data_IF_586281439120
#
_entry.id   IF_586281439120
#
_cell.length_a   1.000
_cell.length_b   1.000
_cell.length_c   1.000
_cell.angle_alpha   90.00
_cell.angle_beta   90.00
_cell.angle_gamma   90.00
#
_symmetry.space_group_name_H-M   'P 1'
#
loop_
_entity.id
_entity.type
_entity.pdbx_description
1 polymer ?
#
# COMPACT_ATOMS: atom_id res chain seq x y z
N UNK A 1 -60.81 -8.25 -37.25
CA UNK A 1 -59.47 -7.32 -37.11
C UNK A 1 -59.24 -7.40 -35.45
N UNK A 2 -58.27 -7.55 -35.58
CA UNK A 2 -57.23 -7.95 -33.85
C UNK A 2 -55.94 -7.34 -34.32
N UNK A 3 -55.67 -5.61 -34.49
CA UNK A 3 -54.29 -5.27 -33.99
C UNK A 3 -54.19 -5.27 -32.95
N UNK A 4 -52.56 -6.49 -33.31
CA UNK A 4 -51.62 -6.44 -32.65
C UNK A 4 -50.94 -5.29 -32.03
N UNK A 5 -50.60 -5.16 -30.72
CA UNK A 5 -49.83 -3.94 -30.46
C UNK A 5 -48.15 -4.84 -30.10
N UNK A 6 -47.64 -4.07 -31.11
CA UNK A 6 -46.03 -4.28 -31.01
C UNK A 6 -45.78 -3.44 -29.89
N UNK A 7 -44.75 -4.47 -28.62
CA UNK A 7 -44.06 -3.90 -27.64
C UNK A 7 -42.95 -3.37 -28.54
N UNK A 8 -42.82 -1.86 -28.26
CA UNK A 8 -41.68 -1.70 -28.84
C UNK A 8 -40.70 -1.84 -27.91
N UNK A 9 -39.33 -2.71 -28.01
CA UNK A 9 -38.33 -3.05 -27.03
C UNK A 9 -37.16 -1.68 -27.34
N UNK A 10 -37.28 -0.54 -26.22
CA UNK A 10 -36.58 0.08 -26.13
C UNK A 10 -34.57 0.12 -26.49
N UNK A 11 -34.19 0.56 -27.39
CA UNK A 11 -32.51 0.06 -27.41
C UNK A 11 -31.60 0.40 -26.20
N UNK A 12 -31.25 -0.65 -25.52
CA UNK A 12 -30.58 -0.89 -24.45
C UNK A 12 -29.28 0.46 -24.50
N UNK A 13 -29.29 1.31 -23.61
CA UNK A 13 -28.39 2.69 -23.35
C UNK A 13 -26.82 1.55 -23.67
N UNK A 14 -26.16 1.64 -24.97
CA UNK A 14 -25.63 0.61 -24.83
C UNK A 14 -23.82 1.91 -23.97
N UNK A 15 -23.91 3.10 -23.52
CA UNK A 15 -23.03 4.00 -23.26
C UNK A 15 -22.85 3.97 -21.96
N UNK A 16 -23.23 3.32 -20.78
CA UNK A 16 -22.25 3.51 -19.65
C UNK A 16 -21.39 2.85 -19.22
N UNK A 17 -20.05 3.45 -19.08
CA UNK A 17 -18.65 2.49 -19.00
C UNK A 17 -18.74 1.96 -17.51
N UNK A 18 -17.96 0.34 -17.82
CA UNK A 18 -18.17 -0.91 -17.25
C UNK A 18 -18.18 0.22 -15.64
N UNK A 19 -18.97 -0.46 -14.47
CA UNK A 19 -18.60 -0.13 -13.02
C UNK A 19 -18.27 -0.82 -12.36
N UNK A 20 -16.56 -0.14 -11.87
CA UNK A 20 -15.82 -0.95 -11.15
C UNK A 20 -15.92 -0.59 -9.45
N UNK A 21 -16.20 -1.62 -8.69
CA UNK A 21 -16.11 -0.82 -7.37
C UNK A 21 -14.71 -1.13 -6.63
N UNK A 22 -14.40 -0.45 -5.88
CA UNK A 22 -13.21 -0.19 -5.00
C UNK A 22 -12.98 -0.33 -3.83
N UNK A 23 -13.06 -1.31 -3.08
CA UNK A 23 -13.42 -1.69 -1.75
C UNK A 23 -12.27 -1.38 -0.91
N UNK A 24 -12.44 -0.55 0.35
CA UNK A 24 -11.41 -0.70 1.34
C UNK A 24 -12.27 -0.26 2.66
N UNK A 25 -12.57 -1.68 3.32
CA UNK A 25 -13.03 -0.96 5.15
C UNK A 25 -12.09 -0.91 5.68
N UNK A 26 -10.81 -0.89 5.88
CA UNK A 26 -10.20 -0.82 6.95
C UNK A 26 -10.19 0.89 7.50
N UNK A 27 -10.07 1.07 8.45
CA UNK A 27 -10.39 2.59 9.28
C UNK A 27 -9.00 3.31 9.75
N UNK A 28 -7.86 2.88 9.52
CA UNK A 28 -6.62 3.87 9.15
C UNK A 28 -5.44 2.82 8.93
N UNK A 29 -4.87 3.25 8.45
CA UNK A 29 -3.58 2.57 7.67
C UNK A 29 -2.96 3.20 6.41
N UNK A 30 -1.75 2.72 6.02
CA UNK A 30 -1.05 2.95 4.68
C UNK A 30 -1.98 2.49 3.37
N UNK A 31 -2.85 1.87 3.60
CA UNK A 31 -4.22 1.55 2.49
C UNK A 31 -4.75 2.88 2.28
N UNK A 32 -5.02 3.73 2.69
CA UNK A 32 -5.90 4.71 2.91
C UNK A 32 -5.33 5.51 1.78
N UNK A 33 -3.86 5.93 2.08
CA UNK A 33 -3.25 6.66 0.57
C UNK A 33 -3.17 6.11 -0.33
N UNK A 34 -3.11 4.88 -0.81
CA UNK A 34 -3.02 4.14 -1.68
C UNK A 34 -4.84 4.17 -2.35
N UNK A 35 -5.69 4.15 -1.55
CA UNK A 35 -7.21 4.22 -1.84
C UNK A 35 -6.82 5.60 -2.62
N UNK A 36 -6.35 6.75 -1.81
CA UNK A 36 -6.66 8.07 -2.17
C UNK A 36 -6.05 8.79 -3.64
N UNK A 37 -5.07 8.25 -3.79
CA UNK A 37 -4.02 7.84 -5.21
C UNK A 37 -4.91 7.30 -6.32
N UNK A 38 -5.32 5.86 -5.76
CA UNK A 38 -6.35 5.48 -6.61
C UNK A 38 -7.33 5.97 -7.02
N UNK A 39 -7.96 6.95 -6.53
CA UNK A 39 -9.06 7.26 -6.53
C UNK A 39 -8.91 8.68 -7.68
N UNK A 40 -7.85 9.63 -7.21
CA UNK A 40 -7.40 10.30 -7.84
C UNK A 40 -6.89 10.20 -9.78
N UNK A 41 -6.52 8.76 -10.12
CA UNK A 41 -5.84 8.25 -11.00
C UNK A 41 -7.40 7.84 -11.56
N UNK A 42 -8.39 7.38 -11.05
CA UNK A 42 -9.56 6.95 -11.66
C UNK A 42 -10.49 8.35 -12.51
N UNK A 43 -10.20 9.95 -11.40
CA UNK A 43 -10.78 11.28 -12.17
C UNK A 43 -10.04 11.14 -13.43
N UNK A 44 -8.70 11.01 -13.29
CA UNK A 44 -8.47 11.11 -14.96
C UNK A 44 -8.91 10.38 -16.25
N UNK A 45 -9.57 9.05 -15.81
CA UNK A 45 -9.92 8.39 -16.20
C UNK A 45 -11.25 8.19 -16.71
N UNK A 46 -12.11 8.91 -16.96
CA UNK A 46 -13.93 9.17 -16.92
C UNK A 46 -14.51 7.86 -17.89
N UNK A 47 -13.68 7.19 -18.70
CA UNK A 47 -14.20 6.18 -18.62
C UNK A 47 -14.27 4.46 -18.48
N UNK A 48 -14.09 5.09 -16.98
CA UNK A 48 -14.01 4.20 -15.62
C UNK A 48 -15.23 4.60 -15.15
N UNK A 49 -16.24 3.84 -14.87
CA UNK A 49 -17.25 4.22 -13.58
C UNK A 49 -16.62 3.57 -12.50
N UNK A 50 -16.29 4.34 -11.79
CA UNK A 50 -15.41 4.06 -10.38
C UNK A 50 -16.15 4.29 -9.30
N UNK A 51 -16.26 3.39 -8.14
CA UNK A 51 -17.17 3.57 -7.38
C UNK A 51 -16.37 3.16 -6.09
N UNK A 52 -15.96 4.14 -5.06
CA UNK A 52 -15.14 3.83 -3.62
C UNK A 52 -15.78 3.60 -2.98
N UNK A 53 -15.71 2.15 -2.32
CA UNK A 53 -17.04 1.80 -0.87
C UNK A 53 -15.43 1.57 0.55
N UNK A 54 -16.08 2.08 1.11
CA UNK A 54 -15.43 2.76 2.44
C UNK A 54 -15.91 2.48 3.30
N UNK A 55 -15.04 2.66 5.03
CA UNK A 55 -15.71 2.70 6.00
C UNK A 55 -16.09 3.99 6.48
N UNK A 56 -17.35 4.47 6.98
CA UNK A 56 -17.63 6.04 7.55
C UNK A 56 -16.49 6.18 8.26
N UNK A 57 -15.77 5.53 9.18
CA UNK A 57 -14.78 5.47 9.95
C UNK A 57 -13.55 5.85 9.49
N UNK A 58 -13.19 5.63 8.50
CA UNK A 58 -12.10 5.89 7.86
C UNK A 58 -12.18 7.95 7.60
N UNK A 59 -10.82 8.06 7.85
CA UNK A 59 -10.70 9.80 7.52
C UNK A 59 -10.61 10.09 6.28
N UNK A 60 -10.57 9.14 5.31
CA UNK A 60 -10.26 8.98 3.92
C UNK A 60 -11.97 9.06 3.07
N UNK A 61 -12.90 9.24 3.30
CA UNK A 61 -13.86 9.44 3.08
C UNK A 61 -14.22 11.13 3.02
N UNK A 62 -13.49 11.49 3.75
CA UNK A 62 -13.92 13.22 3.81
C UNK A 62 -12.86 13.25 2.58
N UNK A 63 -11.42 12.99 2.27
CA UNK A 63 -11.01 13.26 0.92
C UNK A 63 -11.39 12.96 -0.39
N UNK A 64 -12.17 11.88 -0.61
CA UNK A 64 -12.78 11.04 -1.13
C UNK A 64 -14.14 12.13 -1.92
N UNK A 65 -15.05 12.41 -0.61
CA UNK A 65 -15.93 13.89 -0.73
C UNK A 65 -15.51 14.80 -1.68
N UNK A 66 -14.19 15.45 -1.44
CA UNK A 66 -13.68 16.40 -1.75
C UNK A 66 -13.13 16.13 -3.36
N UNK A 67 -12.29 15.37 -3.56
CA UNK A 67 -12.20 14.81 -5.21
C UNK A 67 -13.84 14.67 -5.99
N UNK A 68 -14.85 14.59 -5.39
CA UNK A 68 -16.26 14.48 -5.93
C UNK A 68 -15.90 13.28 -6.73
N UNK A 69 -16.19 11.89 -6.38
CA UNK A 69 -15.64 10.38 -6.39
C UNK A 69 -17.17 10.02 -5.96
N UNK A 70 -17.56 9.23 -6.99
CA UNK A 70 -18.21 8.31 -6.74
C UNK A 70 -18.25 7.38 -5.44
N UNK A 71 -19.17 7.58 -3.93
CA UNK A 71 -18.53 6.61 -3.05
C UNK A 71 -19.99 6.53 -2.02
N UNK A 72 -19.49 5.03 -1.71
CA UNK A 72 -20.57 4.00 -0.50
C UNK A 72 -19.98 4.42 0.90
N UNK A 73 -20.11 4.86 1.71
CA UNK A 73 -20.18 4.49 2.78
C UNK A 73 -20.96 3.82 3.33
N UNK A 74 -19.74 2.51 4.18
CA UNK A 74 -20.51 1.70 5.23
C UNK A 74 -19.94 1.64 6.61
N UNK A 75 -20.83 1.82 7.23
CA UNK A 75 -21.03 1.90 8.82
C UNK A 75 -20.49 0.36 9.29
N UNK A 76 -19.14 0.23 9.44
CA UNK A 76 -18.11 -0.77 9.86
C UNK A 76 -18.37 -0.60 11.92
N UNK A 77 -17.24 -1.40 12.71
CA UNK A 77 -17.45 -1.46 14.01
C UNK A 77 -16.23 -0.77 14.27
N UNK A 78 -16.29 -0.46 15.32
CA UNK A 78 -14.98 0.16 15.98
C UNK A 78 -13.75 -0.72 16.59
N UNK A 79 -14.95 -1.61 17.37
CA UNK A 79 -14.36 -2.94 18.43
C UNK A 79 -15.11 -4.31 17.73
N UNK A 80 -13.85 -5.25 17.49
CA UNK A 80 -14.30 -6.95 17.24
C UNK A 80 -15.26 -7.75 17.97
N UNK A 81 -14.95 -7.16 19.42
CA UNK A 81 -15.87 -7.51 20.66
C UNK A 81 -17.31 -6.44 20.67
N UNK A 82 -17.45 -5.39 19.81
CA UNK A 82 -19.24 -4.45 20.34
C UNK A 82 -19.90 -5.23 19.43
N UNK A 83 -21.02 -5.15 20.03
CA UNK A 83 -22.74 -5.82 19.56
C UNK A 83 -23.07 -5.34 18.43
N UNK A 84 -22.05 -3.96 17.97
CA UNK A 84 -23.11 -3.42 16.94
C UNK A 84 -22.24 -4.22 15.78
N UNK A 85 -21.12 -5.40 16.03
CA UNK A 85 -20.46 -6.09 14.86
C UNK A 85 -21.99 -6.27 13.60
N UNK A 86 -22.30 -7.53 14.49
CA UNK A 86 -23.02 -7.83 13.61
C UNK A 86 -24.33 -7.47 13.15
N UNK A 87 -24.85 -6.26 13.48
CA UNK A 87 -25.63 -5.43 13.29
C UNK A 87 -25.31 -4.31 11.88
N UNK A 88 -24.42 -4.33 12.18
CA UNK A 88 -23.35 -3.76 10.89
C UNK A 88 -23.09 -4.06 10.24
N UNK A 89 -22.99 -5.41 10.25
CA UNK A 89 -22.19 -6.79 9.00
C UNK A 89 -23.35 -6.32 7.98
N UNK A 90 -24.97 -6.96 8.36
CA UNK A 90 -26.25 -6.91 7.79
C UNK A 90 -26.50 -6.06 6.93
N UNK A 91 -26.41 -4.59 7.81
CA UNK A 91 -26.86 -3.80 6.83
C UNK A 91 -25.96 -3.12 6.01
N UNK A 92 -24.45 -3.29 5.95
CA UNK A 92 -23.39 -3.07 5.38
C UNK A 92 -23.31 -3.79 4.08
N UNK A 93 -23.78 -5.53 4.09
CA UNK A 93 -24.15 -6.56 3.47
C UNK A 93 -24.93 -5.80 2.47
N UNK A 94 -26.44 -5.42 3.18
CA UNK A 94 -27.73 -5.10 2.30
C UNK A 94 -27.38 -4.01 1.33
N UNK A 95 -27.02 -2.98 1.89
CA UNK A 95 -26.68 -1.84 1.08
C UNK A 95 -25.62 -2.20 0.16
N UNK A 96 -24.22 -2.93 0.28
CA UNK A 96 -23.50 -2.62 -0.70
C UNK A 96 -24.20 -3.61 -2.08
N UNK A 97 -24.18 -4.99 -1.73
CA UNK A 97 -25.27 -5.70 -2.45
C UNK A 97 -26.38 -4.95 -3.32
N UNK A 98 -27.13 -4.78 -2.60
CA UNK A 98 -28.40 -3.31 -3.62
C UNK A 98 -27.65 -2.37 -4.41
N UNK A 99 -26.75 -1.79 -4.18
CA UNK A 99 -25.80 -0.63 -4.98
C UNK A 99 -25.54 -1.53 -5.86
N UNK A 100 -24.46 -2.90 -5.72
CA UNK A 100 -24.23 -3.45 -7.01
C UNK A 100 -24.72 -3.72 -8.13
N UNK A 101 -26.16 -4.35 -7.86
CA UNK A 101 -27.69 -5.26 -8.41
C UNK A 101 -28.00 -3.70 -9.52
N UNK A 102 -27.72 -2.33 -8.30
CA UNK A 102 -28.92 -1.56 -9.11
C UNK A 102 -28.12 -0.77 -10.38
N UNK A 103 -26.59 -0.66 -9.75
CA UNK A 103 -25.51 -0.21 -11.21
C UNK A 103 -25.07 -0.92 -11.81
N UNK A 104 -25.40 -2.09 -11.79
CA UNK A 104 -24.78 -3.33 -12.85
C UNK A 104 -23.29 -3.62 -12.63
N UNK A 105 -22.70 -3.43 -11.56
CA UNK A 105 -21.25 -3.44 -11.45
C UNK A 105 -20.72 -4.91 -12.26
N UNK A 106 -19.49 -4.09 -12.79
CA UNK A 106 -19.11 -5.46 -13.66
C UNK A 106 -18.41 -5.92 -12.74
N UNK A 107 -17.24 -5.01 -12.45
CA UNK A 107 -16.37 -6.19 -11.13
C UNK A 107 -16.40 -5.09 -9.40
N UNK A 108 -16.21 -6.14 -8.94
CA UNK A 108 -15.27 -5.22 -7.44
C UNK A 108 -13.77 -5.26 -7.19
N UNK A 109 -13.22 -4.81 -7.00
CA UNK A 109 -11.55 -5.03 -6.60
C UNK A 109 -11.68 -4.29 -5.36
N UNK A 110 -11.25 -5.90 -4.48
CA UNK A 110 -10.86 -5.33 -2.52
C UNK A 110 -9.31 -5.10 -2.93
N UNK A 111 -9.27 -3.92 -1.89
CA UNK A 111 -7.86 -3.09 -2.22
C UNK A 111 -7.30 -3.82 -0.68
N UNK A 112 -7.97 -3.80 0.07
CA UNK A 112 -6.93 -5.19 1.39
C UNK A 112 -8.38 -5.52 2.56
N UNK A 113 -7.64 -7.15 2.24
CA UNK A 113 -8.61 -7.97 2.97
C UNK A 113 -9.13 -7.09 4.62
N UNK A 114 -10.68 -7.63 4.73
CA UNK A 114 -11.27 -7.19 5.91
C UNK A 114 -11.84 -7.81 6.48
N UNK A 115 -12.03 -8.20 7.62
CA UNK A 115 -13.16 -9.36 8.10
C UNK A 115 -14.46 -9.19 7.71
N UNK A 116 -14.68 -8.89 7.14
CA UNK A 116 -16.12 -9.29 6.46
C UNK A 116 -15.96 -9.15 4.80
N UNK A 117 -14.82 -8.60 4.51
CA UNK A 117 -14.45 -9.17 3.18
C UNK A 117 -14.65 -10.79 2.06
N UNK A 118 -14.47 -11.74 2.45
CA UNK A 118 -14.34 -13.33 2.51
C UNK A 118 -15.84 -13.27 2.83
N UNK A 119 -16.81 -13.01 2.95
CA UNK A 119 -18.20 -13.00 3.30
C UNK A 119 -18.53 -12.49 1.88
N UNK A 120 -18.33 -11.34 1.77
CA UNK A 120 -18.91 -10.13 0.77
C UNK A 120 -18.28 -10.82 -0.86
N UNK A 121 -17.30 -10.99 -0.72
CA UNK A 121 -16.76 -11.45 -1.98
C UNK A 121 -17.24 -13.18 -2.23
N UNK A 122 -17.91 -13.75 -1.77
CA UNK A 122 -18.40 -15.14 -1.94
C UNK A 122 -19.80 -14.71 -2.89
N UNK A 123 -20.39 -13.26 -1.97
CA UNK A 123 -21.97 -13.30 -2.54
C UNK A 123 -22.00 -12.62 -4.03
N UNK A 124 -20.88 -11.83 -3.63
CA UNK A 124 -20.73 -10.83 -5.20
C UNK A 124 -20.46 -12.03 -6.16
N UNK A 125 -19.54 -12.47 -6.07
CA UNK A 125 -19.57 -13.94 -7.46
C UNK A 125 -20.44 -14.51 -7.57
N UNK A 126 -21.27 -14.95 -6.54
CA UNK A 126 -22.45 -15.61 -6.92
C UNK A 126 -23.68 -15.28 -7.62
N UNK A 127 -23.56 -13.56 -7.59
CA UNK A 127 -24.16 -12.74 -8.69
C UNK A 127 -23.40 -12.25 -9.66
N UNK A 128 -22.30 -13.44 -10.28
CA UNK A 128 -22.26 -13.52 -11.56
C UNK A 128 -20.69 -11.91 -11.54
N UNK A 129 -20.70 -11.03 -10.96
CA UNK A 129 -20.02 -10.38 -10.52
C UNK A 129 -18.69 -10.46 -10.42
N UNK A 130 -17.42 -10.21 -11.20
CA UNK A 130 -16.09 -10.37 -11.25
C UNK A 130 -15.68 -9.66 -9.71
N UNK A 131 -14.83 -10.80 -9.20
CA UNK A 131 -14.44 -10.32 -7.38
C UNK A 131 -12.88 -10.64 -7.77
N UNK A 132 -11.59 -9.80 -7.92
CA UNK A 132 -10.86 -9.56 -7.38
C UNK A 132 -10.45 -8.99 -6.12
N UNK A 133 -9.38 -9.52 -5.65
CA UNK A 133 -8.58 -9.27 -4.20
C UNK A 133 -7.22 -9.01 -4.22
N UNK A 134 -6.75 -7.88 -3.46
CA UNK A 134 -5.33 -7.96 -3.48
C UNK A 134 -4.83 -8.22 -1.98
N UNK A 135 -3.90 -9.18 -2.05
CA UNK A 135 -3.50 -9.48 -0.97
C UNK A 135 -2.00 -9.25 -0.80
N UNK A 136 -1.66 -8.30 0.48
CA UNK A 136 -0.61 -7.73 0.56
C UNK A 136 0.28 -8.73 1.49
N UNK A 137 -0.03 -9.29 2.27
CA UNK A 137 0.42 -10.09 2.95
C UNK A 137 -0.30 -11.76 2.72
N UNK A 138 0.84 -13.13 3.21
CA UNK A 138 0.23 -14.08 2.91
C UNK A 138 0.75 -14.87 4.31
N UNK A 139 1.79 -14.49 4.89
CA UNK A 139 1.90 -15.01 6.23
C UNK A 139 1.88 -13.94 7.39
N UNK A 140 1.41 -13.98 8.84
CA UNK A 140 1.36 -13.47 9.66
C UNK A 140 3.05 -12.69 10.19
N UNK A 141 3.52 -11.33 10.32
CA UNK A 141 4.68 -10.70 10.52
C UNK A 141 4.03 -10.64 12.40
N UNK A 142 5.58 -11.15 12.62
CA UNK A 142 6.10 -10.77 14.00
C UNK A 142 5.88 -9.56 14.74
N UNK A 143 5.13 -9.61 15.83
CA UNK A 143 4.27 -8.29 16.56
C UNK A 143 3.03 -7.83 15.61
N UNK A 144 2.36 -8.23 14.83
CA UNK A 144 1.40 -7.85 14.34
C UNK A 144 0.29 -8.54 15.28
N UNK A 145 -0.40 -7.68 16.00
CA UNK A 145 -1.97 -8.04 16.80
C UNK A 145 -2.87 -9.19 15.90
N UNK A 146 -2.75 -8.54 14.50
CA UNK A 146 -4.00 -9.03 13.61
C UNK A 146 -3.89 -9.94 12.94
N UNK A 147 -2.57 -11.09 13.43
CA UNK A 147 -1.96 -11.68 12.90
C UNK A 147 -2.62 -12.90 12.66
N UNK A 148 -3.45 -13.30 13.75
CA UNK A 148 -4.46 -14.64 14.36
C UNK A 148 -5.24 -14.74 13.18
N UNK A 149 -5.96 -13.50 12.27
CA UNK A 149 -6.82 -13.24 11.30
C UNK A 149 -6.26 -13.48 10.33
N UNK A 150 -5.06 -13.68 9.84
CA UNK A 150 -4.32 -13.70 8.23
C UNK A 150 -5.32 -15.08 7.73
N UNK A 151 -5.13 -16.24 8.32
CA UNK A 151 -6.01 -17.26 7.69
C UNK A 151 -7.32 -16.80 7.06
N UNK A 152 -8.04 -16.35 7.96
CA UNK A 152 -9.50 -16.05 7.61
C UNK A 152 -9.07 -15.35 6.44
N UNK A 153 -9.03 -13.68 6.55
CA UNK A 153 -8.28 -12.70 5.80
C UNK A 153 -7.84 -13.10 4.46
N UNK A 154 -6.98 -13.62 4.09
CA UNK A 154 -6.82 -14.33 2.60
C UNK A 154 -7.10 -15.62 2.39
N UNK A 155 -8.41 -15.80 3.24
CA UNK A 155 -9.23 -16.89 2.12
C UNK A 155 -10.18 -16.53 1.17
N UNK A 156 -9.92 -15.04 0.85
CA UNK A 156 -10.57 -14.52 -0.41
C UNK A 156 -10.22 -14.80 -1.40
N UNK A 157 -8.70 -15.56 -1.45
CA UNK A 157 -7.62 -15.98 -2.25
C UNK A 157 -8.12 -17.57 -3.09
N UNK A 158 -8.60 -17.61 -2.02
CA UNK A 158 -9.33 -19.54 -2.44
C UNK A 158 -10.60 -19.26 -3.93
N UNK A 159 -11.52 -17.83 -3.75
CA UNK A 159 -12.84 -17.99 -4.76
C UNK A 159 -12.91 -16.56 -5.51
N UNK A 160 -11.59 -15.64 -4.96
CA UNK A 160 -12.00 -14.32 -5.83
C UNK A 160 -11.25 -14.76 -7.50
N UNK A 161 -11.85 -14.47 -8.90
CA UNK A 161 -11.73 -14.74 -9.89
C UNK A 161 -10.01 -14.34 -10.57
N UNK A 162 -10.00 -13.57 -10.01
CA UNK A 162 -7.97 -12.62 -9.74
C UNK A 162 -7.26 -12.43 -8.10
N UNK A 163 -6.61 -13.28 -8.04
CA UNK A 163 -5.63 -12.52 -7.10
C UNK A 163 -4.69 -11.51 -7.12
N UNK A 164 -4.13 -10.35 -6.92
CA UNK A 164 -3.27 -9.53 -7.03
C UNK A 164 -2.52 -9.81 -5.87
N UNK A 165 -0.81 -9.95 -6.15
CA UNK A 165 -0.10 -9.29 -5.13
C UNK A 165 0.68 -8.36 -5.69
N UNK A 166 1.83 -7.55 -4.62
CA UNK A 166 2.53 -6.69 -4.57
C UNK A 166 3.61 -6.80 -4.82
N UNK A 167 3.98 -8.18 -4.30
CA UNK A 167 5.43 -9.00 -4.76
C UNK A 167 5.44 -10.21 -5.24
N UNK A 168 6.29 -10.81 -5.91
CA UNK A 168 6.48 -12.02 -6.19
C UNK A 168 6.68 -12.84 -4.98
N UNK A 169 7.48 -12.70 -4.12
CA UNK A 169 7.33 -13.28 -2.59
C UNK A 169 6.39 -13.00 -2.13
N UNK A 170 5.20 -12.74 -2.30
CA UNK A 170 3.79 -13.09 -1.27
C UNK A 170 2.95 -13.70 -2.42
N UNK A 171 3.02 -14.20 -4.11
CA UNK A 171 2.77 -14.97 -4.82
C UNK A 171 3.11 -16.77 -4.09
N UNK A 172 4.44 -16.28 -4.18
CA UNK A 172 4.97 -17.38 -3.74
C UNK A 172 4.92 -18.31 -2.57
N UNK A 173 4.48 -17.29 -1.75
CA UNK A 173 3.90 -17.78 -0.47
C UNK A 173 2.16 -18.16 -0.42
N UNK A 174 1.76 -17.55 -1.20
CA UNK A 174 0.72 -18.00 -1.93
C UNK A 174 0.24 -19.55 -2.13
N UNK A 175 1.26 -19.67 -2.93
CA UNK A 175 1.50 -21.21 -4.22
C UNK A 175 2.08 -21.96 -3.14
N UNK A 176 2.60 -21.89 -2.23
CA UNK A 176 3.52 -22.58 -1.41
C UNK A 176 2.22 -23.12 -0.11
N UNK A 177 1.59 -22.43 0.02
CA UNK A 177 0.42 -22.35 0.71
C UNK A 177 -0.55 -23.12 0.15
N UNK A 178 -0.48 -23.44 -0.86
CA UNK A 178 -1.72 -23.72 -1.52
C UNK A 178 -3.08 -23.07 -1.54
N UNK A 179 -3.06 -21.63 -1.52
CA UNK A 179 -4.47 -20.67 -1.26
C UNK A 179 -5.09 -20.40 -2.08
N UNK A 180 -4.03 -20.24 -3.64
CA UNK A 180 -4.80 -19.84 -5.03
C UNK A 180 -4.20 -20.21 -5.69
N UNK A 181 -4.55 -21.13 -6.79
CA UNK A 181 -4.29 -21.30 -7.98
C UNK A 181 -3.41 -20.42 -8.57
N UNK A 182 -2.19 -21.07 -9.57
CA UNK A 182 -1.53 -19.83 -9.94
C UNK A 182 -1.62 -18.96 -11.07
N UNK A 183 -2.74 -19.81 -11.97
CA UNK A 183 -3.30 -19.60 -13.18
C UNK A 183 -4.24 -18.36 -12.57
N UNK A 184 -4.57 -18.10 -11.13
CA UNK A 184 -5.41 -16.84 -11.24
C UNK A 184 -4.66 -15.52 -10.12
N UNK A 185 -3.34 -15.96 -9.63
CA UNK A 185 -2.38 -15.16 -8.98
C UNK A 185 -2.21 -14.23 -10.49
N UNK A 186 -1.65 -12.96 -10.44
CA UNK A 186 -0.84 -11.79 -10.90
C UNK A 186 -0.29 -11.32 -10.12
N UNK A 187 1.09 -10.86 -10.19
CA UNK A 187 2.05 -10.09 -9.42
C UNK A 187 1.81 -8.75 -10.49
N UNK A 188 1.58 -7.56 -9.47
CA UNK A 188 1.79 -6.23 -9.78
C UNK A 188 2.97 -5.81 -8.96
N UNK A 189 3.30 -4.36 -9.78
CA UNK A 189 4.08 -3.63 -8.82
C UNK A 189 3.85 -2.76 -7.30
N UNK A 190 4.11 -2.40 -6.50
CA UNK A 190 3.50 -1.48 -5.74
C UNK A 190 3.89 -0.10 -6.25
N UNK A 191 2.87 0.59 -6.29
CA UNK A 191 2.81 1.91 -6.94
C UNK A 191 3.09 3.07 -6.34
N UNK A 192 3.90 4.15 -6.62
CA UNK A 192 4.56 4.62 -5.88
C UNK A 192 3.26 5.81 -5.06
N UNK A 193 3.67 5.93 -3.55
CA UNK A 193 2.76 6.96 -3.16
C UNK A 193 3.18 8.41 -2.81
N UNK A 194 2.73 9.11 -3.13
CA UNK A 194 2.87 10.54 -3.21
C UNK A 194 1.75 11.37 -2.08
N UNK A 195 2.97 12.19 -1.11
CA UNK A 195 2.33 13.10 -0.13
C UNK A 195 2.39 14.44 -0.77
N UNK A 196 1.65 15.39 -0.46
CA UNK A 196 1.71 16.94 -0.82
C UNK A 196 2.72 17.44 0.68
N UNK A 197 3.69 18.12 -0.39
CA UNK A 197 5.37 19.05 0.76
C UNK A 197 5.99 18.92 -0.18
N UNK A 198 6.92 19.90 0.37
CA UNK A 198 8.16 20.39 -0.49
C UNK A 198 9.37 18.98 -1.35
N UNK A 199 9.58 18.96 -2.47
CA UNK A 199 9.94 18.11 -2.89
C UNK A 199 11.46 18.15 -2.44
N UNK A 200 12.08 16.48 -2.04
CA UNK A 200 13.06 16.68 -1.19
C UNK A 200 14.87 17.41 -2.04
N UNK A 201 14.66 17.31 -3.12
CA UNK A 201 16.24 17.85 -4.13
C UNK A 201 16.13 18.99 -4.21
N UNK A 202 15.52 20.25 -3.63
CA UNK A 202 15.86 21.62 -4.25
C UNK A 202 16.66 22.24 -2.64
N UNK A 203 17.15 21.59 -1.75
CA UNK A 203 17.91 22.06 -0.92
C UNK A 203 18.61 21.26 -0.16
N UNK A 204 19.17 19.94 -0.33
CA UNK A 204 20.04 19.11 -0.17
C UNK A 204 21.20 19.86 -0.35
N UNK A 205 22.15 19.72 0.84
CA UNK A 205 23.45 20.03 1.49
C UNK A 205 24.41 18.78 1.38
N UNK A 206 24.89 18.55 0.22
CA UNK A 206 25.62 16.92 0.14
C UNK A 206 26.90 17.31 0.97
N UNK A 207 27.45 18.38 1.88
CA UNK A 207 28.42 18.39 2.05
C UNK A 207 28.02 18.45 3.92
N UNK A 208 26.62 17.98 4.33
CA UNK A 208 26.40 17.87 5.49
C UNK A 208 26.55 16.32 6.00
N UNK A 209 26.28 16.02 7.08
CA UNK A 209 25.93 14.56 7.24
C UNK A 209 24.94 14.21 6.83
N UNK A 210 24.68 12.36 6.15
CA UNK A 210 23.50 11.97 5.53
C UNK A 210 22.77 11.74 6.94
N UNK A 211 21.41 12.24 6.47
CA UNK A 211 20.19 12.15 7.35
C UNK A 211 19.01 10.77 6.59
N UNK A 212 19.39 9.91 7.83
CA UNK A 212 18.14 8.94 7.15
C UNK A 212 16.88 9.29 8.56
N UNK A 213 15.62 8.57 7.77
CA UNK A 213 14.76 8.28 8.01
C UNK A 213 13.94 7.30 8.47
N UNK A 214 13.90 6.23 9.78
CA UNK A 214 13.11 5.25 9.90
C UNK A 214 11.86 5.57 9.78
N UNK A 215 10.72 5.29 9.10
CA UNK A 215 9.43 5.75 9.07
C UNK A 215 8.67 4.32 9.12
N UNK A 216 7.49 4.97 9.44
CA UNK A 216 6.26 3.86 9.71
C UNK A 216 6.22 3.40 11.16
N UNK A 217 5.03 1.95 10.91
CA UNK A 217 5.09 1.57 12.47
C UNK A 217 5.83 0.98 13.14
N UNK A 218 6.23 1.18 13.85
CA UNK A 218 7.30 0.44 15.19
C UNK A 218 7.41 -1.02 15.24
N UNK A 219 7.40 -2.08 14.53
CA UNK A 219 7.22 -3.23 14.86
C UNK A 219 8.33 -3.85 15.01
N UNK A 220 8.28 -5.11 15.99
CA UNK A 220 9.91 -6.12 16.08
C UNK A 220 10.05 -6.40 14.52
N UNK A 221 9.73 -7.29 13.89
CA UNK A 221 9.99 -7.01 12.18
C UNK A 221 11.12 -5.96 11.46
N UNK A 222 10.29 -5.14 11.98
CA UNK A 222 11.20 -3.85 11.33
C UNK A 222 12.34 -3.58 11.40
N UNK A 223 13.58 -3.79 12.22
CA UNK A 223 14.40 -3.73 12.74
C UNK A 223 15.35 -2.63 13.55
N UNK A 224 14.24 -2.14 14.27
CA UNK A 224 15.00 -0.45 14.78
C UNK A 224 16.17 -1.18 15.59
N UNK A 225 16.36 -1.86 16.34
CA UNK A 225 17.57 -2.20 17.11
C UNK A 225 18.90 -2.64 16.09
N UNK A 226 18.38 -3.17 15.36
CA UNK A 226 19.53 -3.31 13.86
C UNK A 226 19.97 -2.08 13.41
N UNK A 227 19.30 -1.37 13.44
CA UNK A 227 19.64 0.11 12.28
C UNK A 227 20.62 0.76 13.56
N UNK A 228 19.80 0.76 15.31
CA UNK A 228 20.50 1.57 16.20
C UNK A 228 22.22 0.83 15.90
N UNK A 229 22.28 -0.65 16.22
CA UNK A 229 23.76 -1.02 16.36
C UNK A 229 24.96 -0.74 15.06
N UNK A 230 23.74 -0.40 13.41
CA UNK A 230 24.09 -0.08 12.43
C UNK A 230 24.78 1.42 13.04
N UNK A 231 24.33 2.49 13.16
CA UNK A 231 24.75 3.92 13.40
C UNK A 231 25.54 3.72 14.89
N UNK A 232 25.73 2.98 15.44
CA UNK A 232 26.37 3.04 16.68
C UNK A 232 28.14 2.58 16.10
N UNK A 233 27.91 1.51 15.16
CA UNK A 233 29.20 0.79 14.09
C UNK A 233 29.96 2.08 13.60
N UNK A 234 29.01 3.08 12.50
CA UNK A 234 29.54 3.55 11.91
C UNK A 234 30.05 5.34 12.38
N UNK A 235 29.09 5.63 13.75
CA UNK A 235 29.96 6.54 14.59
C UNK A 235 31.01 5.89 14.88
N UNK A 236 31.53 4.89 15.44
CA UNK A 236 32.99 4.45 16.19
C UNK A 236 33.92 4.76 14.83
N UNK A 237 33.38 4.40 13.87
CA UNK A 237 34.28 4.56 12.07
C UNK A 237 34.48 5.97 11.70
N UNK A 238 33.95 6.80 12.79
CA UNK A 238 34.26 8.20 12.29
C UNK A 238 33.44 8.47 11.56
N UNK A 239 32.07 7.82 10.83
CA UNK A 239 31.20 8.39 9.83
C UNK A 239 29.81 8.72 10.06
N UNK A 240 29.71 9.76 10.38
CA UNK A 240 28.52 10.84 11.05
C UNK A 240 27.22 10.34 10.23
N UNK A 241 25.98 10.25 10.88
CA UNK A 241 25.00 10.08 10.12
C UNK A 241 23.95 11.00 11.14
N UNK A 242 23.21 11.41 10.80
CA UNK A 242 21.93 12.13 11.36
C UNK A 242 20.74 10.93 11.11
N UNK A 243 19.88 10.67 12.54
CA UNK A 243 18.83 9.64 12.46
C UNK A 243 17.75 10.46 12.92
N UNK A 244 16.56 10.11 11.90
CA UNK A 244 15.26 10.46 12.54
C UNK A 244 14.07 9.25 12.67
N UNK A 245 13.87 9.14 13.36
CA UNK A 245 12.18 8.13 13.49
C UNK A 245 11.33 8.42 14.10
N UNK A 246 10.46 7.88 12.72
CA UNK A 246 8.49 8.32 12.75
C UNK A 246 7.89 7.37 12.50
N UNK A 247 7.19 7.42 13.51
CA UNK A 247 6.13 6.17 13.36
C UNK A 247 5.63 5.80 14.81
N UNK A 248 4.40 5.37 15.13
CA UNK A 248 3.86 4.81 16.03
C UNK A 248 3.87 3.34 16.63
N UNK A 249 4.51 3.07 17.90
CA UNK A 249 5.35 2.03 18.18
C UNK A 249 5.86 1.96 19.18
N UNK A 250 5.94 0.47 20.29
CA UNK A 250 7.30 0.52 21.57
C UNK A 250 8.35 0.79 21.05
N UNK A 251 9.13 1.90 21.70
CA UNK A 251 10.35 2.60 22.06
C UNK A 251 11.20 2.12 22.95
N UNK A 252 10.34 1.82 23.80
CA UNK A 252 10.88 2.13 25.04
C UNK A 252 12.59 1.48 25.71
N UNK A 253 12.86 0.19 24.87
CA UNK A 253 13.96 -0.46 25.24
C UNK A 253 15.07 0.11 24.24
N UNK A 254 14.46 0.98 23.56
CA UNK A 254 15.99 1.61 22.47
C UNK A 254 15.68 2.95 23.20
N UNK A 255 14.78 3.55 23.99
CA UNK A 255 15.20 5.22 23.90
C UNK A 255 16.32 5.48 24.70
N UNK A 256 17.13 5.29 25.79
CA UNK A 256 18.31 5.59 25.84
C UNK A 256 18.98 5.66 24.84
N UNK A 257 18.99 4.21 23.83
CA UNK A 257 20.46 4.36 22.40
C UNK A 257 19.88 5.91 21.40
N UNK A 258 18.59 5.90 21.30
CA UNK A 258 17.65 6.60 20.88
C UNK A 258 18.55 8.20 20.70
N UNK A 259 18.06 8.57 22.31
CA UNK A 259 18.90 9.75 22.61
C UNK A 259 20.28 9.88 23.19
N UNK A 260 21.00 8.72 23.33
CA UNK A 260 22.91 8.85 23.12
C UNK A 260 22.93 8.84 21.66
N UNK A 261 22.54 8.64 20.87
CA UNK A 261 22.75 8.81 19.57
C UNK A 261 22.22 10.15 19.04
N UNK A 262 21.86 11.14 19.51
CA UNK A 262 21.06 12.23 19.44
C UNK A 262 19.65 12.17 18.23
N UNK A 263 18.98 10.82 18.06
CA UNK A 263 18.12 10.86 17.12
C UNK A 263 16.61 11.63 17.46
N UNK A 264 16.23 12.32 16.46
CA UNK A 264 15.05 12.98 16.55
C UNK A 264 14.06 12.00 16.29
N UNK A 265 13.23 11.76 17.69
CA UNK A 265 11.91 10.68 17.77
C UNK A 265 10.53 12.04 17.47
N UNK A 266 9.29 10.96 17.07
CA UNK A 266 8.28 11.34 16.36
C UNK A 266 7.61 9.70 16.66
N UNK A 267 7.07 9.38 18.30
CA UNK A 267 7.01 8.46 18.45
C UNK A 267 5.29 8.44 18.83
N UNK A 268 4.35 8.68 17.52
CA UNK A 268 3.31 8.54 17.10
C UNK A 268 2.95 8.19 15.94
N UNK A 269 1.26 8.03 15.30
CA UNK A 269 0.96 8.46 14.09
C UNK A 269 1.21 9.70 13.81
N UNK A 270 1.61 9.51 12.46
CA UNK A 270 2.18 10.48 11.64
C UNK A 270 1.30 10.86 10.19
N UNK A 271 0.43 11.94 10.29
CA UNK A 271 -0.71 12.15 9.47
C UNK A 271 -0.15 12.48 8.23
N UNK A 272 -1.13 12.07 7.22
CA UNK A 272 -0.52 12.33 5.60
C UNK A 272 0.05 13.56 5.13
N UNK A 273 -0.72 15.15 5.87
CA UNK A 273 -0.66 16.06 5.33
C UNK A 273 0.99 16.48 6.15
N UNK A 274 1.31 15.92 7.09
CA UNK A 274 2.84 16.12 8.13
C UNK A 274 4.16 15.15 6.60
N UNK A 275 3.34 13.83 6.34
CA UNK A 275 4.46 13.35 5.44
C UNK A 275 5.23 14.09 4.68
N UNK A 276 4.91 14.71 3.54
CA UNK A 276 5.50 15.14 3.12
C UNK A 276 6.58 16.31 3.29
N UNK A 277 6.04 17.27 4.49
CA UNK A 277 7.21 17.43 5.26
C UNK A 277 8.15 17.02 6.18
N UNK A 278 7.93 16.20 6.26
CA UNK A 278 8.75 15.46 6.98
C UNK A 278 9.63 14.55 6.17
N UNK A 279 9.40 13.84 4.86
CA UNK A 279 10.54 13.08 4.12
C UNK A 279 11.70 14.57 3.30
N UNK A 280 11.08 15.68 3.56
CA UNK A 280 11.54 16.97 2.49
C UNK A 280 12.69 17.31 3.83
N UNK A 281 13.12 16.89 4.59
CA UNK A 281 14.10 16.76 6.07
C UNK A 281 14.92 15.63 6.21
N UNK A 282 15.16 14.77 5.31
CA UNK A 282 15.62 13.50 5.12
C UNK A 282 16.52 13.43 3.81
N UNK A 283 17.41 12.36 3.40
CA UNK A 283 18.15 12.12 2.49
C UNK A 283 17.44 11.05 1.81
N UNK A 284 17.45 9.90 2.58
CA UNK A 284 17.42 8.62 2.48
C UNK A 284 16.13 8.24 3.79
N UNK A 285 15.37 6.81 2.96
CA UNK A 285 14.34 6.11 4.08
C UNK A 285 15.40 4.69 4.52
N UNK A 286 15.52 4.32 5.92
CA UNK A 286 16.01 3.16 5.66
C UNK A 286 15.27 2.26 6.37
N UNK A 287 15.41 0.74 5.61
CA UNK A 287 14.22 -0.13 5.98
C UNK A 287 15.36 -1.26 6.33
N UNK A 288 15.39 -1.47 7.72
CA UNK A 288 16.25 -2.61 8.26
C UNK A 288 15.82 -3.87 8.56
N UNK A 289 14.57 -4.23 7.74
CA UNK A 289 13.65 -4.68 8.32
C UNK A 289 14.17 -6.34 7.81
N UNK A 290 13.72 -7.37 9.04
CA UNK A 290 14.26 -8.65 9.14
C UNK A 290 13.55 -9.82 8.16
N UNK A 291 12.05 -9.40 7.84
CA UNK A 291 11.51 -10.14 6.97
C UNK A 291 10.38 -8.93 6.37
N UNK A 292 10.03 -9.25 5.14
CA UNK A 292 9.01 -8.14 4.51
C UNK A 292 8.63 -8.88 3.00
N UNK A 293 6.82 -8.84 3.22
CA UNK A 293 6.00 -9.07 2.28
C UNK A 293 6.40 -8.24 0.75
N UNK A 294 6.56 -6.98 1.10
CA UNK A 294 6.46 -5.65 0.15
C UNK A 294 6.85 -4.95 1.42
N UNK A 295 6.77 -3.47 0.87
CA UNK A 295 6.67 -1.56 1.44
C UNK A 295 6.18 -1.02 0.73
N UNK A 296 4.92 -0.63 1.88
CA UNK A 296 4.30 0.75 1.62
C UNK A 296 5.22 2.43 2.06
N UNK A 297 6.19 1.91 3.00
CA UNK A 297 7.46 2.48 3.03
C UNK A 297 8.37 3.34 2.04
N UNK A 298 8.96 1.99 1.05
CA UNK A 298 9.37 1.68 -0.17
C UNK A 298 8.92 2.62 -0.92
N UNK A 299 7.61 2.42 -1.24
CA UNK A 299 6.79 3.41 -2.35
C UNK A 299 6.63 4.65 -1.93
N UNK A 300 6.73 5.28 -0.49
CA UNK A 300 6.23 6.57 0.07
C UNK A 300 7.35 7.14 -0.17
N UNK A 301 8.76 6.50 -0.03
CA UNK A 301 10.11 6.69 -0.93
C UNK A 301 10.27 6.97 -1.98
N UNK A 302 9.80 6.45 -2.72
CA UNK A 302 10.13 6.51 -4.64
C UNK A 302 8.95 7.85 -5.26
N UNK A 303 7.72 7.68 -4.62
CA UNK A 303 6.86 8.56 -4.86
C UNK A 303 7.60 10.12 -3.98
N UNK A 304 8.71 10.28 -3.03
CA UNK A 304 9.07 11.46 -3.05
C UNK A 304 10.52 11.14 -3.30
N UNK A 305 10.87 10.47 -4.41
CA UNK A 305 12.36 10.66 -4.96
C UNK A 305 13.51 10.49 -4.32
N UNK A 306 13.27 9.97 -3.14
CA UNK A 306 14.18 9.50 -2.33
C UNK A 306 14.35 7.86 -1.97
N UNK A 307 15.84 8.14 -2.20
CA UNK A 307 16.68 6.39 -2.14
C UNK A 307 16.09 5.86 -0.89
N UNK A 308 16.35 4.60 -0.93
CA UNK A 308 16.28 3.52 0.28
C UNK A 308 17.36 2.74 0.66
N UNK A 309 17.78 2.47 1.61
CA UNK A 309 18.47 2.06 2.05
C UNK A 309 17.79 0.33 2.64
N UNK A 310 18.07 -0.49 2.27
CA UNK A 310 16.91 -1.81 2.70
C UNK A 310 17.74 -3.01 2.78
N UNK A 311 17.53 -3.60 3.88
CA UNK A 311 18.37 -5.24 3.87
C UNK A 311 17.78 -6.34 2.70
N UNK A 312 18.14 -6.60 2.26
CA UNK A 312 17.80 -7.84 1.31
C UNK A 312 16.66 -8.83 1.33
N UNK A 313 15.38 -8.49 1.90
CA UNK A 313 14.62 -9.63 2.61
C UNK A 313 13.47 -9.46 1.64
N UNK A 314 12.88 -10.44 1.56
CA UNK A 314 11.69 -10.19 0.76
C UNK A 314 11.50 -9.58 0.01
N UNK A 315 10.01 -9.14 -0.61
CA UNK A 315 9.60 -8.27 -1.53
C UNK A 315 10.25 -6.86 -1.55
N UNK A 316 11.50 -6.21 -0.29
CA UNK A 316 12.23 -5.33 -0.52
C UNK A 316 13.39 -5.50 -1.91
N UNK A 317 13.45 -7.05 -1.68
CA UNK A 317 14.54 -6.97 -2.90
C UNK A 317 14.21 -6.91 -4.11
N UNK A 318 12.51 -6.93 -4.28
CA UNK A 318 11.86 -7.05 -6.03
C UNK A 318 11.88 -5.27 -5.77
N UNK A 319 11.70 -4.28 -4.60
CA UNK A 319 11.53 -3.07 -4.72
C UNK A 319 12.91 -2.15 -4.92
N UNK A 320 12.69 -2.74 -4.12
CA UNK A 320 14.71 -1.57 -3.86
C UNK A 320 15.76 -2.32 -5.13
N UNK A 321 16.32 -1.95 -6.41
CA UNK A 321 17.06 -2.00 -6.71
C UNK A 321 18.53 -1.19 -6.69
N UNK A 322 19.48 -2.21 -6.64
CA UNK A 322 20.85 -1.59 -5.59
C UNK A 322 21.62 -1.18 -6.83
N UNK A 323 21.60 0.39 -6.15
CA UNK A 323 22.42 1.42 -6.84
C UNK A 323 21.60 2.36 -8.02
N UNK A 324 20.22 1.94 -8.01
CA UNK A 324 19.56 2.46 -9.00
C UNK A 324 18.00 2.78 -8.23
N UNK A 325 17.72 2.41 -7.21
CA UNK A 325 16.54 2.75 -6.51
C UNK A 325 16.82 3.10 -5.06
N UNK A 326 17.68 2.15 -4.66
CA UNK A 326 18.40 2.36 -3.70
C UNK A 326 19.51 1.83 -3.20
N UNK A 327 20.05 1.32 -2.07
CA UNK A 327 21.25 0.43 -1.43
C UNK A 327 20.36 -0.56 -0.99
N UNK A 328 21.04 -1.59 -1.10
CA UNK A 328 21.07 -2.96 -0.19
C UNK A 328 21.79 -3.64 0.42
N UNK A 329 21.83 -3.45 1.37
CA UNK A 329 22.69 -4.56 2.75
C UNK A 329 22.52 -6.37 2.58
N UNK A 330 23.51 -6.93 2.26
CA UNK A 330 23.81 -7.93 1.87
C UNK A 330 22.52 -8.64 2.83
N UNK A 331 22.87 -8.71 4.30
CA UNK A 331 22.22 -9.21 5.40
C UNK A 331 21.34 -8.34 6.13
N UNK A 332 20.67 -8.83 7.35
CA UNK A 332 19.85 -8.70 8.49
C UNK A 332 21.04 -7.78 9.22
N UNK A 333 22.21 -8.08 9.20
CA UNK A 333 23.04 -7.78 9.96
C UNK A 333 23.50 -6.21 10.02
N UNK A 334 23.70 -6.07 11.59
CA UNK A 334 24.04 -4.58 11.47
C UNK A 334 25.09 -4.22 11.32
N UNK A 335 26.03 -5.04 10.85
CA UNK A 335 27.16 -4.73 9.82
C UNK A 335 27.12 -4.48 8.60
N UNK A 336 26.20 -5.35 8.31
CA UNK A 336 25.71 -5.35 6.47
C UNK A 336 25.09 -4.20 6.32
N UNK A 337 23.83 -3.47 7.17
CA UNK A 337 23.07 -2.68 7.28
C UNK A 337 24.17 -1.38 7.12
N UNK A 338 25.32 -0.96 8.17
CA UNK A 338 26.23 0.01 8.22
C UNK A 338 27.07 -0.16 6.98
N UNK A 339 27.33 -0.93 6.28
CA UNK A 339 28.08 -0.90 4.86
C UNK A 339 27.42 -0.07 3.61
N UNK A 340 25.58 -0.58 3.99
CA UNK A 340 25.05 -0.08 3.25
C UNK A 340 24.92 1.43 3.11
N UNK A 341 24.21 1.58 4.74
CA UNK A 341 24.78 3.00 4.97
C UNK A 341 25.89 4.05 4.72
N UNK A 342 27.09 3.60 4.97
CA UNK A 342 28.16 4.28 4.67
C UNK A 342 28.52 4.49 3.03
N UNK A 343 27.62 3.38 2.02
CA UNK A 343 27.87 3.65 0.50
C UNK A 343 27.40 4.97 0.37
N UNK A 344 25.97 4.85 0.95
CA UNK A 344 25.37 6.43 0.55
C UNK A 344 26.21 7.92 1.11
N UNK A 345 27.01 7.65 2.53
CA UNK A 345 27.13 8.49 3.25
C UNK A 345 28.37 8.75 2.31
N UNK A 346 29.69 8.50 2.18
CA UNK A 346 30.63 8.41 1.53
C UNK A 346 30.39 9.12 -0.11
N UNK A 347 29.61 8.35 -0.85
CA UNK A 347 29.24 8.76 -2.39
C UNK A 347 28.08 9.51 -2.05
N UNK A 348 28.01 10.71 -2.49
CA UNK A 348 26.57 11.87 -2.65
C UNK A 348 26.11 11.61 -3.97
N UNK A 349 27.35 11.71 -4.63
CA UNK A 349 26.53 11.67 -5.73
C UNK A 349 25.43 9.90 -6.08
N UNK A 350 25.82 9.06 -5.73
CA UNK A 350 25.21 7.76 -5.93
C UNK A 350 23.60 8.62 -5.11
N UNK A 351 23.58 9.14 -4.63
CA UNK A 351 22.18 10.10 -3.86
C UNK A 351 21.22 10.42 -4.62
N UNK A 352 22.05 11.40 -5.68
CA UNK A 352 21.85 12.02 -6.77
C UNK A 352 21.15 11.11 -7.75
N UNK A 353 22.31 10.52 -8.31
CA UNK A 353 21.67 9.27 -9.42
C UNK A 353 20.44 8.33 -8.80
N UNK A 354 19.96 8.06 -7.86
CA UNK A 354 18.96 7.33 -7.24
C UNK A 354 18.25 8.49 -7.30
N UNK A 355 18.12 9.39 -7.27
CA UNK A 355 16.96 10.37 -6.95
C UNK A 355 16.32 10.66 -8.49
N UNK A 356 17.34 11.17 -9.34
CA UNK A 356 17.18 11.35 -10.74
C UNK A 356 16.51 9.74 -11.55
N UNK A 357 17.54 8.63 -11.36
CA UNK A 357 16.63 7.61 -11.44
C UNK A 357 15.37 7.64 -11.40
N UNK A 358 15.02 7.54 -10.08
CA UNK A 358 13.49 7.61 -9.35
C UNK A 358 12.38 8.53 -10.04
N UNK A 359 12.75 9.72 -10.51
CA UNK A 359 11.68 10.60 -11.23
C UNK A 359 11.76 10.28 -12.58
N UNK A 360 12.92 9.86 -13.07
CA UNK A 360 13.17 9.62 -14.39
C UNK A 360 11.50 8.18 -14.66
N UNK A 361 11.69 7.39 -13.83
CA UNK A 361 11.09 6.11 -14.23
C UNK A 361 9.42 6.06 -13.52
N UNK A 362 9.44 7.34 -12.93
CA UNK A 362 8.12 7.59 -12.00
C UNK A 362 7.03 7.15 -12.73
N UNK A 363 6.74 7.38 -13.89
CA UNK A 363 5.63 7.26 -14.79
C UNK A 363 5.63 5.19 -14.56
N UNK A 364 6.60 4.47 -14.51
CA UNK A 364 6.40 3.16 -14.52
C UNK A 364 6.10 2.52 -13.16
N UNK A 365 5.95 3.04 -12.17
CA UNK A 365 5.76 3.28 -11.01
C UNK A 365 4.70 3.60 -10.23
N UNK A 366 3.99 4.34 -11.50
CA UNK A 366 2.45 5.64 -11.34
C UNK A 366 1.49 4.32 -10.58
N UNK A 367 0.49 5.23 -9.88
CA UNK A 367 -1.07 4.73 -9.87
C UNK A 367 -1.81 4.57 -11.22
N UNK A 368 -1.43 5.76 -11.89
CA UNK A 368 -2.26 5.75 -13.10
C UNK A 368 -1.64 4.33 -14.21
N UNK A 369 -0.55 3.78 -14.74
CA UNK A 369 -0.62 2.92 -14.38
C UNK A 369 -1.25 1.62 -13.54
N UNK A 370 -0.96 1.70 -12.97
CA UNK A 370 -1.32 0.13 -11.75
C UNK A 370 -2.97 0.27 -12.12
N UNK A 371 -3.57 1.29 -11.83
CA UNK A 371 -5.04 1.30 -12.31
C UNK A 371 -5.19 0.71 -13.76
N UNK A 372 -4.25 1.13 -14.58
CA UNK A 372 -4.57 0.15 -15.98
C UNK A 372 -4.35 -1.31 -15.98
N UNK A 373 -3.13 -1.88 -14.92
CA UNK A 373 -3.13 -3.13 -15.39
C UNK A 373 -4.37 -3.81 -14.53
N UNK A 374 -4.74 -3.21 -13.44
CA UNK A 374 -5.98 -3.79 -12.32
C UNK A 374 -7.42 -3.74 -13.16
N UNK A 375 -7.32 -2.58 -14.05
CA UNK A 375 -9.07 -2.72 -14.83
C UNK A 375 -8.40 -4.12 -16.07
N UNK A 376 -7.29 -3.90 -16.50
CA UNK A 376 -7.22 -5.15 -17.41
C UNK A 376 -7.58 -6.70 -16.74
N UNK A 377 -6.87 -6.74 -15.34
CA UNK A 377 -7.43 -7.62 -14.73
C UNK A 377 -8.43 -8.17 -14.28
N UNK A 378 -9.85 -6.62 -13.80
CA UNK A 378 -10.74 -6.77 -13.69
C UNK A 378 -11.93 -6.94 -14.90
N UNK A 379 -11.33 -6.67 -16.28
CA UNK A 379 -12.21 -6.78 -16.96
C UNK A 379 -12.73 -7.75 -17.37
N UNK A 380 -14.33 -7.81 -17.34
CA UNK A 380 -15.27 -8.07 -18.40
C UNK A 380 -15.04 -7.97 -19.58
N UNK A 381 -14.23 -8.63 -21.25
CA UNK A 381 -14.48 -7.97 -22.21
C UNK A 381 -13.82 -6.40 -22.70
N UNK A 382 -12.87 -5.69 -21.55
CA UNK A 382 -12.55 -4.49 -22.25
C UNK A 382 -11.62 -4.68 -23.73
N UNK A 383 -11.38 -4.06 -24.92
CA UNK A 383 -10.19 -4.15 -25.42
C UNK A 383 -9.31 -4.03 -24.96
N UNK A 384 -8.09 -4.80 -24.38
CA UNK A 384 -6.44 -3.81 -24.57
C UNK A 384 -6.49 -2.93 -25.10
N UNK A 385 -5.95 -1.79 -25.14
CA UNK A 385 -5.14 -1.00 -25.75
C UNK A 385 -3.73 -1.06 -26.06
#
# INVERSE_FOLDING_TARGET
MVLGAAASILPMQRNQPPQVYFVYLGRRGPAGRFTLELAQACRERPEIGATFVVSRRNPIAADLRQLGCSLLELETFESATSMSVARNFFAARRQLLSCLDHNRAAAVVNLMPHVWTPLFGREIRRRGIRYVTIIHDALKHPGDATGHLTGWLRSEAHFADRVITLSRAVADQLSKLQIADSGRVRTLFHPDLRYDGPMPEQERDFKKPLKLLFFGRILKYKGLPTLLAAIELLRREGTHVELGVAGSGDIGKETSRLAALGAEVINRWVDDDEVGRLLARYDAIVLPYHEASQSGVAATAFGACMPVVGTAVGGITEQVLDGLTGVLASSTTAGSLADAIRRLAIDRDLCIKISTHLRQTSLERSMKRFLGEIIAESAVGVPRL
#
